data_IF_073673525721
#
_entry.id   IF_073673525721
#
_cell.length_a   1.000
_cell.length_b   1.000
_cell.length_c   1.000
_cell.angle_alpha   90.00
_cell.angle_beta   90.00
_cell.angle_gamma   90.00
#
_symmetry.space_group_name_H-M   'P 1'
#
loop_
_entity.id
_entity.type
_entity.pdbx_description
1 polymer ?
#
# COMPACT_ATOMS: atom_id res chain seq x y z
N UNK A 1 -36.15 27.29 -2.63
CA UNK A 1 -35.69 26.20 -1.68
C UNK A 1 -35.33 25.07 -2.53
N UNK A 2 -36.21 24.26 -3.42
CA UNK A 2 -35.81 23.04 -3.72
C UNK A 2 -34.36 22.90 -4.37
N UNK A 3 -33.98 23.95 -5.30
CA UNK A 3 -32.20 23.78 -5.68
C UNK A 3 -31.83 24.06 -4.40
N UNK A 4 -31.56 24.07 -3.15
CA UNK A 4 -30.51 24.04 -1.99
C UNK A 4 -30.50 22.69 -1.18
N UNK A 5 -32.04 22.11 -1.16
CA UNK A 5 -32.16 20.81 -0.74
C UNK A 5 -31.28 19.71 -2.03
N UNK A 6 -31.30 19.82 -3.13
CA UNK A 6 -30.78 18.93 -4.58
C UNK A 6 -29.58 19.48 -3.88
N UNK A 7 -28.71 20.65 -4.09
CA UNK A 7 -27.28 20.96 -3.78
C UNK A 7 -26.58 20.13 -2.92
N UNK A 8 -27.49 20.05 -1.14
CA UNK A 8 -26.92 19.49 0.03
C UNK A 8 -26.94 18.02 -0.03
N UNK A 9 -28.35 17.50 -0.93
CA UNK A 9 -28.09 16.04 -0.63
C UNK A 9 -26.79 15.28 -2.45
N UNK A 10 -26.58 16.01 -3.28
CA UNK A 10 -25.60 16.09 -3.67
C UNK A 10 -24.37 15.41 -2.85
N UNK A 11 -23.75 16.82 -1.99
CA UNK A 11 -22.84 16.61 -1.58
C UNK A 11 -22.47 15.70 -0.55
N UNK A 12 -23.65 15.39 0.18
CA UNK A 12 -23.51 13.97 0.76
C UNK A 12 -23.55 12.86 0.42
N UNK A 13 -23.64 12.64 -1.05
CA UNK A 13 -24.00 11.72 -1.54
C UNK A 13 -22.59 11.36 -2.22
N UNK A 14 -21.74 12.64 -2.78
CA UNK A 14 -20.21 12.60 -3.19
C UNK A 14 -19.48 12.22 -1.79
N UNK A 15 -19.67 12.44 -0.74
CA UNK A 15 -18.90 12.56 0.31
C UNK A 15 -19.01 11.06 0.75
N UNK A 16 -20.07 10.51 0.67
CA UNK A 16 -20.62 8.73 0.42
C UNK A 16 -19.61 8.13 -0.49
N UNK A 17 -19.44 8.21 -1.35
CA UNK A 17 -18.68 7.83 -2.78
C UNK A 17 -17.68 7.79 -2.44
N UNK A 18 -16.80 8.84 -2.00
CA UNK A 18 -15.55 8.78 -1.90
C UNK A 18 -15.08 8.27 -0.91
N UNK A 19 -16.05 8.36 0.44
CA UNK A 19 -15.07 7.25 1.69
C UNK A 19 -15.45 5.85 1.61
N UNK A 20 -16.50 5.11 0.52
CA UNK A 20 -16.69 3.84 0.03
C UNK A 20 -15.54 3.54 -0.69
N UNK A 21 -15.12 4.97 -2.01
CA UNK A 21 -14.40 4.10 -2.79
C UNK A 21 -12.94 4.50 -2.38
N UNK A 22 -12.37 4.94 -1.40
CA UNK A 22 -11.46 5.28 -0.05
C UNK A 22 -11.25 3.14 0.34
N UNK A 23 -12.24 3.35 1.34
CA UNK A 23 -12.07 1.65 1.64
C UNK A 23 -12.03 0.98 0.69
N UNK A 24 -12.98 0.81 -0.26
CA UNK A 24 -12.77 -0.23 -1.03
C UNK A 24 -11.33 -0.49 -1.56
N UNK A 25 -10.75 0.57 -1.90
CA UNK A 25 -9.10 0.18 -2.75
C UNK A 25 -8.31 -0.36 -1.50
N UNK A 26 -8.11 0.64 0.12
CA UNK A 26 -7.00 0.01 0.55
C UNK A 26 -7.70 -0.96 1.10
N UNK A 27 -8.99 -1.29 1.62
CA UNK A 27 -9.16 -2.99 2.50
C UNK A 27 -9.01 -3.65 1.08
N UNK A 28 -9.33 -3.81 -0.36
CA UNK A 28 -8.69 -4.89 -1.64
C UNK A 28 -7.39 -4.74 -0.80
N UNK A 29 -6.46 -3.97 -1.36
CA UNK A 29 -4.90 -4.31 -1.29
C UNK A 29 -4.50 -4.54 0.25
N UNK A 30 -5.32 -4.10 1.67
CA UNK A 30 -4.66 -4.66 2.74
C UNK A 30 -5.27 -6.26 2.46
N UNK A 31 -6.13 -6.87 2.09
CA UNK A 31 -6.11 -8.46 1.79
C UNK A 31 -4.76 -8.95 1.12
N UNK A 32 -4.36 -8.04 -0.15
CA UNK A 32 -3.46 -8.87 -0.78
C UNK A 32 -2.14 -8.77 -0.36
N UNK A 33 -1.77 -7.86 0.66
CA UNK A 33 -0.59 -7.49 1.41
C UNK A 33 0.17 -9.07 1.67
N UNK A 34 1.40 -8.91 0.84
CA UNK A 34 2.20 -10.47 0.97
C UNK A 34 2.05 -11.23 0.23
N UNK A 35 0.53 -11.41 -0.32
CA UNK A 35 0.13 -12.17 -1.69
C UNK A 35 1.87 -12.35 -2.55
N UNK A 36 2.11 -14.03 -2.71
CA UNK A 36 3.02 -14.36 -3.46
C UNK A 36 3.97 -14.37 -3.18
N UNK A 37 4.17 -13.68 -1.77
CA UNK A 37 5.66 -13.26 -0.98
C UNK A 37 5.87 -14.81 0.26
N UNK A 38 7.47 -14.92 0.31
CA UNK A 38 7.69 -16.19 1.34
C UNK A 38 7.14 -15.13 2.67
N UNK A 39 6.80 -16.08 3.86
CA UNK A 39 6.85 -15.73 4.92
C UNK A 39 8.16 -15.41 5.62
N UNK A 40 9.19 -15.65 5.07
CA UNK A 40 10.56 -15.47 5.82
C UNK A 40 10.16 -13.09 6.05
N UNK A 41 9.35 -13.00 4.68
CA UNK A 41 9.46 -11.43 4.39
C UNK A 41 8.49 -10.91 5.04
N UNK A 42 7.50 -11.56 6.01
CA UNK A 42 6.13 -11.08 6.30
C UNK A 42 6.63 -9.66 7.01
N UNK A 43 7.22 -9.39 7.81
CA UNK A 43 7.26 -8.47 8.07
C UNK A 43 8.01 -7.01 7.37
N UNK A 44 7.77 -7.08 6.24
CA UNK A 44 7.84 -6.19 5.43
C UNK A 44 6.84 -5.95 4.34
N UNK A 45 6.03 -6.71 4.69
CA UNK A 45 4.21 -6.30 4.00
C UNK A 45 3.63 -5.59 4.45
N UNK A 46 4.08 -5.11 5.47
CA UNK A 46 3.36 -3.82 6.25
C UNK A 46 4.41 -2.65 6.67
N UNK A 47 4.24 -1.65 6.41
CA UNK A 47 4.75 -0.69 7.13
C UNK A 47 3.73 0.56 7.40
N UNK A 48 3.94 1.24 8.49
CA UNK A 48 2.90 2.52 9.07
C UNK A 48 3.58 3.82 9.37
N UNK A 49 2.73 4.32 9.47
CA UNK A 49 3.14 5.77 10.01
C UNK A 49 2.67 6.36 10.51
N UNK A 50 2.09 6.71 12.27
CA UNK A 50 1.06 6.98 13.02
C UNK A 50 1.42 8.39 12.99
N UNK A 51 0.25 9.34 13.12
CA UNK A 51 0.52 10.91 13.21
C UNK A 51 1.57 11.43 12.25
N UNK A 52 0.94 11.29 10.96
CA UNK A 52 2.85 11.56 9.56
C UNK A 52 2.00 13.52 9.81
N UNK A 53 3.25 13.99 10.64
CA UNK A 53 3.23 15.56 10.02
C UNK A 53 3.57 16.24 9.10
N UNK A 54 2.32 16.69 8.27
CA UNK A 54 2.32 17.45 7.32
C UNK A 54 2.01 19.15 7.37
N UNK A 55 2.82 19.52 8.91
CA UNK A 55 2.94 20.54 9.37
C UNK A 55 1.53 21.54 9.01
N UNK A 56 0.00 20.51 9.39
CA UNK A 56 -1.04 21.15 9.30
C UNK A 56 -2.17 21.41 10.25
N UNK A 57 -2.03 21.20 11.69
CA UNK A 57 -2.47 21.65 12.72
C UNK A 57 -3.35 20.20 13.03
N UNK A 58 -4.46 20.49 13.95
CA UNK A 58 -4.97 19.11 14.99
C UNK A 58 -4.85 17.34 14.70
N UNK A 59 -5.33 17.44 13.03
CA UNK A 59 -5.44 16.15 12.85
C UNK A 59 -4.17 15.81 11.42
N UNK A 60 -3.56 14.84 12.22
CA UNK A 60 -2.86 14.32 11.73
C UNK A 60 -3.18 12.98 11.09
N UNK A 61 -3.04 12.33 9.90
CA UNK A 61 -3.63 11.09 8.80
C UNK A 61 -2.18 10.04 9.35
N UNK A 62 -2.60 8.95 9.23
CA UNK A 62 -2.06 7.86 9.00
C UNK A 62 -1.59 7.74 7.94
N UNK A 63 -0.42 6.96 7.99
CA UNK A 63 0.10 6.08 6.35
C UNK A 63 0.14 4.82 6.89
N UNK A 64 0.24 4.08 5.28
CA UNK A 64 0.01 2.69 5.07
C UNK A 64 1.03 2.41 4.06
N UNK A 65 1.81 1.54 4.11
CA UNK A 65 2.93 1.16 2.42
C UNK A 65 2.26 -0.53 2.56
N UNK A 66 2.10 -1.20 1.83
CA UNK A 66 1.95 -2.35 1.39
C UNK A 66 2.78 -2.95 0.42
N UNK A 67 2.88 -4.07 1.34
CA UNK A 67 4.01 -4.96 -0.04
C UNK A 67 3.27 -5.98 -0.58
N UNK A 68 3.30 -6.16 -1.64
CA UNK A 68 2.98 -8.05 -2.00
C UNK A 68 2.73 -8.24 -3.99
N UNK A 69 2.26 -9.04 -4.10
CA UNK A 69 1.76 -9.34 -5.22
C UNK A 69 0.32 -9.11 -5.78
N UNK A 70 0.47 -7.73 -5.69
CA UNK A 70 -1.09 -7.03 -5.48
C UNK A 70 -1.51 -6.47 -6.63
N UNK A 71 -1.14 -6.47 -8.00
CA UNK A 71 -1.36 -6.10 -9.05
C UNK A 71 -1.15 -7.09 -10.48
N UNK A 72 0.01 -7.42 -10.26
CA UNK A 72 0.41 -8.74 -11.49
C UNK A 72 1.04 -10.17 -10.33
N UNK A 73 -0.17 -10.78 -10.64
CA UNK A 73 0.12 -12.38 -9.73
C UNK A 73 1.05 -12.98 -10.78
N UNK A 74 2.08 -12.60 -10.96
CA UNK A 74 3.39 -13.08 -12.08
C UNK A 74 4.14 -13.85 -10.75
N UNK A 75 4.54 -15.05 -11.29
CA UNK A 75 5.83 -15.64 -10.81
C UNK A 75 6.57 -16.33 -11.75
N UNK A 76 7.54 -16.04 -12.43
CA UNK A 76 8.22 -16.84 -13.33
C UNK A 76 8.99 -17.99 -12.95
N UNK A 77 8.84 -18.63 -13.10
CA UNK A 77 10.34 -20.15 -12.80
C UNK A 77 11.87 -19.26 -13.02
N UNK A 78 12.66 -19.73 -12.78
CA UNK A 78 14.00 -19.33 -13.16
C UNK A 78 14.67 -20.81 -13.94
N UNK A 79 15.20 -20.18 -14.48
CA UNK A 79 15.52 -21.62 -15.36
C UNK A 79 17.22 -21.67 -15.02
N UNK A 80 18.17 -20.55 -15.24
CA UNK A 80 19.21 -20.55 -14.64
C UNK A 80 20.03 -19.25 -14.46
N UNK A 81 20.71 -19.21 -13.25
CA UNK A 81 21.30 -18.05 -12.49
C UNK A 81 22.81 -18.47 -13.65
N UNK A 82 23.19 -16.70 -14.03
CA UNK A 82 24.94 -17.07 -14.68
C UNK A 82 25.55 -16.39 -14.11
N UNK A 83 25.87 -17.19 -12.89
CA UNK A 83 27.06 -16.93 -11.73
C UNK A 83 27.22 -15.11 -11.59
N UNK A 84 27.88 -14.77 -11.43
CA UNK A 84 28.37 -12.89 -11.33
C UNK A 84 27.74 -12.34 -12.21
N UNK A 85 26.59 -12.63 -12.77
CA UNK A 85 25.59 -11.72 -13.47
C UNK A 85 24.39 -10.96 -13.01
N UNK A 86 24.19 -9.82 -13.39
CA UNK A 86 22.97 -9.25 -13.23
C UNK A 86 21.93 -9.55 -14.48
N UNK A 87 21.87 -10.82 -14.47
CA UNK A 87 20.80 -11.06 -15.11
C UNK A 87 20.45 -12.60 -14.76
N UNK A 88 19.16 -13.22 -15.00
CA UNK A 88 18.67 -13.82 -14.45
C UNK A 88 18.01 -14.65 -16.19
N UNK A 89 18.42 -16.07 -16.37
CA UNK A 89 17.20 -16.78 -17.47
C UNK A 89 16.01 -17.58 -16.93
N UNK A 90 15.27 -16.67 -17.55
CA UNK A 90 13.81 -17.04 -17.89
C UNK A 90 13.21 -18.58 -18.40
N UNK A 91 12.38 -19.21 -18.34
CA UNK A 91 12.13 -19.96 -18.91
C UNK A 91 11.02 -19.24 -20.24
N UNK A 92 11.34 -19.80 -20.94
CA UNK A 92 10.64 -18.82 -22.13
C UNK A 92 9.08 -19.22 -22.59
N UNK A 93 8.21 -20.02 -21.78
CA UNK A 93 7.14 -19.99 -21.33
C UNK A 93 6.53 -19.08 -20.81
N UNK A 94 7.34 -18.84 -19.98
CA UNK A 94 6.70 -18.02 -18.76
C UNK A 94 6.22 -16.55 -19.66
N UNK A 95 6.83 -16.08 -20.84
CA UNK A 95 6.48 -15.11 -21.15
C UNK A 95 5.12 -15.61 -21.98
N UNK A 96 5.54 -16.29 -22.72
CA UNK A 96 4.49 -16.36 -24.00
C UNK A 96 3.36 -16.75 -23.09
N UNK A 97 3.27 -17.41 -21.96
CA UNK A 97 2.31 -18.11 -21.06
C UNK A 97 0.99 -16.98 -20.62
N UNK A 98 1.75 -15.67 -20.54
CA UNK A 98 1.13 -14.21 -19.31
C UNK A 98 1.09 -13.47 -20.92
N UNK A 99 1.52 -13.81 -22.19
CA UNK A 99 1.17 -12.80 -23.10
C UNK A 99 1.44 -11.39 -22.81
N UNK A 100 2.41 -10.78 -22.35
CA UNK A 100 2.51 -9.40 -21.94
C UNK A 100 4.03 -9.03 -23.06
N UNK A 101 4.04 -7.77 -23.22
CA UNK A 101 4.91 -7.20 -24.10
C UNK A 101 6.29 -7.23 -23.05
N UNK A 102 7.65 -7.06 -23.72
CA UNK A 102 8.91 -6.73 -22.75
C UNK A 102 9.02 -5.63 -22.30
N UNK A 103 8.28 -4.75 -22.27
CA UNK A 103 8.29 -3.39 -22.17
C UNK A 103 7.51 -2.92 -20.61
N UNK A 104 6.12 -4.42 -20.64
CA UNK A 104 5.58 -4.62 -19.39
C UNK A 104 6.34 -4.97 -18.39
N UNK A 105 7.62 -5.83 -18.72
CA UNK A 105 8.16 -5.80 -17.23
C UNK A 105 9.55 -5.03 -17.05
N UNK A 106 10.12 -4.17 -17.98
CA UNK A 106 10.52 -2.91 -17.80
C UNK A 106 10.12 -1.97 -16.34
N UNK A 107 11.51 -1.87 -15.26
CA UNK A 107 11.32 -0.96 -14.14
C UNK A 107 10.41 -1.82 -13.11
N UNK A 108 9.66 -2.76 -13.11
CA UNK A 108 9.23 -3.79 -12.23
C UNK A 108 9.68 -4.09 -11.28
N UNK A 109 9.34 -3.70 -10.35
CA UNK A 109 10.04 -4.51 -8.37
C UNK A 109 9.71 -5.36 -8.61
N UNK A 110 10.86 -6.73 -8.41
CA UNK A 110 10.30 -8.20 -8.09
C UNK A 110 10.95 -8.36 -6.91
N UNK A 111 11.00 -9.52 -6.13
CA UNK A 111 12.16 -10.38 -5.63
C UNK A 111 12.17 -11.75 -5.98
N UNK A 112 13.44 -12.18 -6.40
CA UNK A 112 14.09 -12.88 -6.81
C UNK A 112 14.66 -14.01 -5.57
N UNK A 113 13.45 -15.51 -5.68
CA UNK A 113 14.08 -16.31 -4.69
C UNK A 113 14.34 -17.62 -4.74
N UNK A 114 15.59 -18.45 -4.56
CA UNK A 114 16.12 -19.07 -4.43
C UNK A 114 15.44 -20.22 -4.46
N UNK A 115 16.36 -21.47 -4.86
CA UNK A 115 15.64 -22.69 -5.27
C UNK A 115 15.20 -23.46 -4.25
N UNK A 116 14.29 -23.61 -4.02
CA UNK A 116 13.28 -24.05 -2.13
C UNK A 116 14.46 -25.25 -1.90
N UNK A 117 15.23 -26.34 -2.72
CA UNK A 117 15.78 -27.24 -1.66
C UNK A 117 17.72 -27.12 -1.55
N UNK A 118 17.71 -25.07 -2.02
CA UNK A 118 18.90 -25.05 -1.92
C UNK A 118 19.31 -23.82 -0.10
N UNK A 119 20.54 -24.41 -0.23
CA UNK A 119 20.91 -23.86 1.26
C UNK A 119 20.47 -22.17 1.81
N UNK A 120 21.10 -21.52 0.54
CA UNK A 120 20.27 -20.10 0.60
C UNK A 120 18.96 -19.75 0.81
N UNK A 121 18.25 -19.32 1.61
CA UNK A 121 17.15 -18.89 2.14
C UNK A 121 16.71 -17.68 1.68
N UNK A 122 17.20 -16.57 1.90
CA UNK A 122 17.21 -15.41 1.27
C UNK A 122 17.11 -15.02 -0.26
N UNK A 123 15.87 -14.36 -0.01
CA UNK A 123 15.23 -14.10 -1.39
C UNK A 123 16.03 -12.51 -1.69
N UNK A 124 15.74 -11.70 -2.33
CA UNK A 124 16.51 -10.70 -3.09
C UNK A 124 15.73 -9.54 -3.95
N UNK A 125 15.28 -8.49 -3.57
CA UNK A 125 14.94 -7.36 -4.11
C UNK A 125 15.21 -6.21 -5.36
N UNK A 126 14.95 -6.86 -6.44
CA UNK A 126 15.55 -6.38 -7.66
C UNK A 126 14.48 -5.69 -8.09
N UNK A 127 15.08 -4.38 -8.91
CA UNK A 127 14.31 -3.77 -10.60
C UNK A 127 14.76 -4.62 -11.85
N UNK A 128 13.86 -4.88 -12.69
CA UNK A 128 13.76 -5.53 -13.77
C UNK A 128 14.35 -4.01 -14.71
N UNK A 129 15.63 -3.96 -15.45
CA UNK A 129 15.88 -3.21 -15.81
C UNK A 129 16.11 -3.05 -17.34
N UNK A 130 15.79 -4.61 -18.61
CA UNK A 130 15.49 -4.88 -19.32
C UNK A 130 15.00 -5.77 -19.40
N UNK A 131 14.31 -6.92 -20.86
CA UNK A 131 13.98 -8.00 -20.98
C UNK A 131 15.01 -7.98 -22.03
N UNK A 132 15.57 -9.12 -22.36
CA UNK A 132 16.35 -9.51 -23.74
C UNK A 132 16.06 -10.87 -23.96
N UNK A 133 15.51 -11.03 -25.25
CA UNK A 133 15.04 -12.41 -25.79
C UNK A 133 16.71 -13.08 -26.31
N UNK A 134 16.20 -14.68 -26.12
CA UNK A 134 17.56 -15.09 -26.83
C UNK A 134 17.07 -15.45 -28.26
N UNK A 135 17.47 -14.91 -29.50
CA UNK A 135 17.35 -15.43 -30.55
C UNK A 135 17.56 -16.79 -31.76
N UNK A 136 18.13 -17.39 -30.18
CA UNK A 136 18.62 -19.11 -30.61
C UNK A 136 17.96 -20.09 -29.60
N UNK A 137 17.98 -19.40 -28.65
CA UNK A 137 17.52 -20.26 -26.86
C UNK A 137 16.03 -20.42 -26.70
N UNK A 138 15.51 -21.24 -26.18
CA UNK A 138 14.60 -21.19 -25.07
C UNK A 138 14.12 -20.69 -24.36
N UNK A 139 15.32 -19.63 -24.10
CA UNK A 139 14.76 -18.62 -22.69
C UNK A 139 15.07 -17.78 -22.45
N UNK A 140 14.61 -16.53 -21.97
CA UNK A 140 14.30 -15.03 -21.79
C UNK A 140 15.49 -14.62 -20.77
N UNK A 141 15.94 -13.22 -20.98
CA UNK A 141 16.47 -13.30 -19.54
C UNK A 141 16.19 -11.52 -19.16
N UNK A 142 16.25 -11.60 -17.72
CA UNK A 142 15.31 -10.75 -16.68
C UNK A 142 16.94 -9.87 -16.57
N UNK A 143 17.13 -8.58 -16.87
CA UNK A 143 18.52 -7.75 -16.53
C UNK A 143 18.35 -7.21 -15.02
N UNK A 144 19.03 -6.92 -14.46
CA UNK A 144 19.29 -6.21 -12.85
C UNK A 144 20.57 -5.50 -12.68
N UNK A 145 20.35 -4.24 -14.24
CA UNK A 145 21.32 -3.54 -14.34
C UNK A 145 21.79 -2.32 -13.36
N UNK A 146 22.64 -2.32 -12.38
CA UNK A 146 22.83 -1.41 -11.41
C UNK A 146 23.40 0.00 -11.80
N UNK A 147 23.38 0.21 -12.77
CA UNK A 147 23.59 1.64 -13.40
C UNK A 147 22.44 2.43 -13.64
N UNK A 148 21.35 1.49 -13.79
CA UNK A 148 20.23 1.83 -14.46
C UNK A 148 18.91 2.12 -12.87
N UNK A 149 19.28 1.26 -12.15
CA UNK A 149 18.15 1.28 -11.00
C UNK A 149 19.48 0.84 -9.71
N UNK A 150 19.99 2.11 -9.09
CA UNK A 150 21.42 2.02 -8.30
C UNK A 150 20.66 1.91 -6.70
N UNK A 151 19.72 2.38 -6.72
CA UNK A 151 19.00 2.50 -5.12
C UNK A 151 18.40 0.96 -4.79
N UNK A 152 18.25 0.10 -5.83
CA UNK A 152 17.70 -1.22 -5.99
C UNK A 152 18.46 -2.36 -6.05
N UNK A 153 19.13 -2.08 -7.30
CA UNK A 153 20.18 -3.54 -7.68
C UNK A 153 21.58 -3.01 -7.01
N UNK A 154 21.85 -3.34 -6.42
CA UNK A 154 23.50 -3.08 -5.68
C UNK A 154 24.38 -3.75 -7.02
N UNK A 155 25.73 -3.04 -7.09
CA UNK A 155 26.87 -3.37 -7.45
C UNK A 155 26.91 -4.80 -7.04
N UNK A 156 27.23 -6.14 -7.95
CA UNK A 156 27.62 -6.93 -7.29
C UNK A 156 26.69 -8.37 -8.06
N UNK A 157 25.46 -8.10 -8.48
CA UNK A 157 24.61 -8.52 -8.81
C UNK A 157 23.86 -9.64 -7.93
N UNK A 158 23.43 -10.67 -7.90
CA UNK A 158 22.59 -11.64 -6.65
C UNK A 158 23.48 -12.78 -6.03
N UNK A 159 24.72 -12.41 -6.62
CA UNK A 159 26.01 -13.34 -5.84
C UNK A 159 26.30 -12.85 -4.49
N UNK A 160 25.78 -11.74 -4.03
CA UNK A 160 26.00 -11.00 -2.69
C UNK A 160 25.39 -11.85 -1.70
N UNK A 161 24.14 -12.27 -1.66
CA UNK A 161 23.19 -13.17 -0.94
C UNK A 161 23.31 -14.41 -1.11
N UNK A 162 23.28 -14.97 -2.18
CA UNK A 162 23.27 -16.40 -2.35
C UNK A 162 24.43 -16.72 -2.93
N UNK A 163 25.50 -17.13 -2.92
CA UNK A 163 27.21 -17.07 -3.37
C UNK A 163 27.36 -18.24 -4.02
N UNK A 164 26.62 -19.35 -3.97
CA UNK A 164 26.29 -20.64 -5.21
C UNK A 164 25.84 -20.28 -6.34
N UNK A 165 26.58 -20.36 -7.40
CA UNK A 165 25.72 -20.52 -9.12
C UNK A 165 24.49 -21.02 -9.00
N UNK A 166 24.01 -21.88 -8.54
CA UNK A 166 22.94 -22.98 -8.47
C UNK A 166 21.91 -22.63 -7.39
N UNK A 167 21.83 -21.88 -6.52
CA UNK A 167 21.13 -21.19 -5.90
C UNK A 167 19.49 -20.69 -6.11
N UNK A 168 20.04 -20.07 -7.38
CA UNK A 168 18.70 -19.76 -7.67
C UNK A 168 17.86 -20.11 -9.22
N UNK A 169 18.83 -21.30 -9.59
CA UNK A 169 18.13 -22.33 -10.60
C UNK A 169 17.14 -23.22 -10.01
N UNK A 170 16.46 -23.00 -10.52
CA UNK A 170 14.85 -23.92 -10.34
C UNK A 170 14.10 -22.90 -9.32
N UNK A 171 14.82 -22.01 -9.16
CA UNK A 171 13.83 -20.65 -7.64
C UNK A 171 12.74 -19.83 -8.95
N UNK A 172 12.24 -18.84 -8.29
CA UNK A 172 11.35 -17.96 -8.90
C UNK A 172 11.47 -16.64 -9.15
N UNK A 173 11.11 -15.99 -9.42
CA UNK A 173 11.16 -14.28 -9.50
C UNK A 173 9.69 -14.37 -9.38
N UNK A 174 9.06 -13.45 -8.05
CA UNK A 174 7.92 -12.69 -7.91
C UNK A 174 7.44 -11.15 -8.19
N UNK A 175 7.09 -11.13 -8.53
CA UNK A 175 6.73 -9.12 -9.08
C UNK A 175 6.18 -8.45 -7.49
N UNK A 176 6.74 -7.72 -7.10
CA UNK A 176 6.32 -6.45 -5.85
C UNK A 176 5.80 -5.43 -5.99
N UNK A 177 4.54 -4.92 -5.72
CA UNK A 177 3.86 -4.07 -5.92
C UNK A 177 4.29 -3.33 -4.67
N UNK A 178 4.69 -1.74 -4.41
CA UNK A 178 4.94 -0.99 -3.24
C UNK A 178 3.92 -0.34 -3.29
N UNK A 179 2.18 -0.30 -2.35
CA UNK A 179 1.62 1.05 -2.61
C UNK A 179 1.76 1.84 -1.24
N UNK A 180 1.34 2.56 -1.01
CA UNK A 180 1.55 3.36 -0.37
C UNK A 180 -0.03 4.30 -0.05
N UNK A 181 -0.56 4.45 0.61
CA UNK A 181 -1.96 4.96 0.87
C UNK A 181 -1.84 6.35 2.13
N UNK A 182 -1.78 7.53 1.54
CA UNK A 182 -1.83 8.81 2.33
C UNK A 182 -2.74 9.62 1.96
N UNK A 183 -2.93 10.67 3.39
CA UNK A 183 -3.67 12.20 3.06
C UNK A 183 -3.14 12.59 2.96
N UNK A 184 -3.31 13.59 2.17
CA UNK A 184 -2.93 15.17 1.66
C UNK A 184 -4.26 15.89 2.29
N UNK A 185 -3.90 16.85 3.60
CA UNK A 185 -4.82 18.01 3.75
C UNK A 185 -4.32 19.08 3.77
N UNK A 186 -3.31 19.58 3.13
CA UNK A 186 -2.84 20.68 3.01
C UNK A 186 -2.87 21.45 1.71
N UNK A 187 -3.22 20.41 0.52
CA UNK A 187 -3.94 20.66 -0.93
C UNK A 187 -1.89 20.93 -1.92
N UNK A 188 -1.19 20.85 -0.70
CA UNK A 188 0.50 20.48 -1.52
C UNK A 188 0.93 19.19 -1.49
N UNK A 189 0.30 18.29 -1.74
CA UNK A 189 0.90 17.07 -2.24
C UNK A 189 2.80 17.18 -2.61
N UNK A 190 3.40 16.73 -1.86
CA UNK A 190 4.51 17.52 -2.09
C UNK A 190 5.19 16.75 -3.32
N UNK A 191 5.24 17.60 -4.01
CA UNK A 191 6.04 17.65 -5.60
C UNK A 191 4.90 17.02 -6.78
N UNK A 192 3.75 16.87 -6.41
CA UNK A 192 2.41 17.58 -7.12
C UNK A 192 2.05 19.06 -7.79
N UNK A 193 2.99 19.14 -8.70
CA UNK A 193 2.67 20.97 -9.51
C UNK A 193 1.37 20.84 -9.64
N UNK A 194 0.28 21.72 -9.89
CA UNK A 194 -0.60 22.40 -10.23
C UNK A 194 -0.98 22.05 -11.80
N UNK A 195 -1.54 21.01 -12.18
CA UNK A 195 -1.42 20.05 -13.68
C UNK A 195 -1.09 18.72 -14.12
N UNK A 196 -0.93 18.10 -12.63
CA UNK A 196 -0.84 16.50 -12.64
C UNK A 196 -2.41 16.21 -12.55
N UNK A 197 -2.75 15.36 -13.19
CA UNK A 197 -4.00 14.91 -13.53
C UNK A 197 -5.07 14.81 -12.07
N UNK A 198 -6.02 15.76 -11.56
CA UNK A 198 -6.40 15.61 -10.21
C UNK A 198 -6.45 16.47 -9.15
N UNK A 199 -5.43 17.43 -9.04
CA UNK A 199 -5.15 18.85 -8.40
C UNK A 199 -5.80 19.41 -8.40
N UNK A 200 -6.60 19.42 -6.89
CA UNK A 200 -7.69 20.33 -6.58
C UNK A 200 -7.74 21.12 -5.63
N UNK A 201 -6.63 22.31 -5.75
CA UNK A 201 -6.72 23.44 -4.74
C UNK A 201 -7.70 23.70 -4.10
N UNK A 202 -7.19 23.52 -3.09
CA UNK A 202 -8.34 24.71 -2.09
C UNK A 202 -9.88 24.06 -1.56
N UNK A 203 -10.18 22.95 -1.53
CA UNK A 203 -11.18 22.21 -1.04
C UNK A 203 -10.11 21.83 0.34
N UNK A 204 -11.82 22.38 1.25
CA UNK A 204 -12.05 22.32 2.51
C UNK A 204 -11.92 20.66 3.16
N UNK A 205 -11.26 19.89 2.33
CA UNK A 205 -11.01 18.14 2.17
C UNK A 205 -10.21 17.71 1.65
N UNK A 206 -9.06 16.91 2.52
CA UNK A 206 -7.98 16.43 2.07
C UNK A 206 -8.46 15.43 0.67
N UNK A 207 -7.51 15.00 0.24
CA UNK A 207 -7.17 14.25 -0.72
C UNK A 207 -6.66 12.73 -0.34
N UNK A 208 -7.31 11.59 -0.32
CA UNK A 208 -6.55 10.13 0.04
C UNK A 208 -5.49 9.82 -1.76
N UNK A 209 -4.54 9.89 -1.41
CA UNK A 209 -3.51 9.29 -2.30
C UNK A 209 -3.21 7.82 -2.41
N UNK A 210 -3.20 6.91 -3.53
CA UNK A 210 -2.85 6.13 -3.64
C UNK A 210 -1.05 6.32 -4.44
N UNK A 211 0.04 6.03 -3.49
CA UNK A 211 1.61 6.21 -4.35
C UNK A 211 1.58 4.38 -4.94
N UNK A 212 1.78 4.02 -6.19
CA UNK A 212 2.43 2.91 -6.81
C UNK A 212 3.82 3.32 -7.73
N UNK A 213 4.69 2.93 -7.21
CA UNK A 213 6.23 3.10 -8.19
C UNK A 213 6.22 4.68 -8.30
N UNK A 214 6.17 5.35 -6.93
CA UNK A 214 6.73 6.78 -7.26
C UNK A 214 5.45 7.56 -7.90
N UNK A 215 4.58 6.94 -8.71
CA UNK A 215 3.68 7.52 -9.03
C UNK A 215 2.19 8.31 -8.22
N UNK A 216 1.80 9.26 -7.95
CA UNK A 216 0.23 9.44 -7.02
C UNK A 216 -1.05 9.46 -7.87
N UNK A 217 -1.32 8.53 -7.35
CA UNK A 217 -3.03 8.34 -7.68
C UNK A 217 -4.09 8.73 -6.70
N UNK A 218 -4.71 9.72 -7.30
CA UNK A 218 -5.77 10.46 -6.72
C UNK A 218 -6.90 9.44 -6.55
N UNK A 219 -7.17 8.79 -5.48
CA UNK A 219 -8.08 7.68 -5.08
C UNK A 219 -9.89 8.12 -4.61
N UNK A 220 -9.54 9.42 -3.44
CA UNK A 220 -10.61 10.16 -3.15
C UNK A 220 -10.61 11.50 -2.76
N UNK A 221 -11.48 12.39 -2.67
CA UNK A 221 -11.68 13.62 -2.32
C UNK A 221 -12.77 13.51 -1.34
N UNK A 222 -12.34 15.06 -0.23
CA UNK A 222 -13.62 15.32 0.69
C UNK A 222 -13.06 13.84 2.28
N UNK A 223 -12.30 13.59 1.92
CA UNK A 223 -11.58 12.92 3.22
C UNK A 223 -10.80 13.93 4.31
N UNK A 224 -11.18 13.87 5.96
CA UNK A 224 -11.06 14.87 6.69
C UNK A 224 -9.65 14.20 7.65
N UNK A 225 -10.37 12.84 7.78
CA UNK A 225 -9.13 11.86 8.40
C UNK A 225 -9.13 10.62 7.85
N UNK A 226 -7.43 9.91 7.78
CA UNK A 226 -7.13 8.36 7.80
C UNK A 226 -6.44 7.94 8.85
N UNK A 227 -7.28 6.77 9.11
CA UNK A 227 -6.38 6.21 10.50
C UNK A 227 -6.38 4.88 10.78
N UNK A 228 -5.24 4.55 11.37
CA UNK A 228 -5.25 2.73 10.94
C UNK A 228 -4.28 2.42 12.79
N UNK A 229 -5.45 0.87 12.77
CA UNK A 229 -5.28 -0.10 14.11
C UNK A 229 -4.64 -1.27 13.69
N UNK A 230 -3.62 -1.47 14.42
CA UNK A 230 -3.19 -3.11 14.08
C UNK A 230 -3.58 -3.89 15.10
N UNK A 231 -3.81 -5.43 14.79
CA UNK A 231 -3.64 -6.27 16.04
C UNK A 231 -2.96 -7.39 15.65
N UNK A 232 -1.91 -7.88 16.51
CA UNK A 232 -1.62 -9.18 16.80
C UNK A 232 -0.79 -9.67 17.57
N UNK A 233 -0.07 -10.60 17.48
CA UNK A 233 0.56 -11.19 18.76
C UNK A 233 2.02 -10.53 18.97
N UNK A 234 1.84 -9.47 19.20
CA UNK A 234 2.97 -8.57 19.17
C UNK A 234 4.48 -9.28 20.49
N UNK A 235 3.72 -9.29 21.17
CA UNK A 235 4.67 -9.92 22.25
C UNK A 235 5.06 -11.46 22.50
N UNK A 236 4.21 -12.30 21.51
CA UNK A 236 5.17 -13.60 21.15
C UNK A 236 4.38 -14.57 22.13
N UNK A 237 3.26 -14.46 22.83
CA UNK A 237 2.43 -15.13 23.70
C UNK A 237 1.18 -15.94 23.45
N UNK A 238 1.49 -15.98 22.39
CA UNK A 238 -0.02 -17.04 21.17
C UNK A 238 -1.50 -16.42 21.31
N UNK A 239 -1.31 -14.76 21.96
CA UNK A 239 -2.63 -14.13 21.86
C UNK A 239 -2.44 -13.04 21.42
N UNK A 240 -3.66 -12.30 20.64
CA UNK A 240 -4.18 -10.95 20.24
C UNK A 240 -3.79 -10.02 21.58
N UNK A 241 -3.06 -9.12 21.34
CA UNK A 241 -2.97 -7.90 22.30
C UNK A 241 -3.52 -7.02 22.09
N UNK A 242 -4.60 -6.76 21.35
CA UNK A 242 -5.49 -5.61 20.91
C UNK A 242 -5.11 -4.98 20.32
N UNK A 243 -6.01 -4.03 19.76
CA UNK A 243 -5.84 -3.03 18.79
C UNK A 243 -5.13 -1.68 19.73
N UNK A 244 -3.77 -1.02 18.32
CA UNK A 244 -3.17 -0.21 18.12
C UNK A 244 -2.77 0.33 17.35
N UNK A 245 -2.16 1.64 17.51
CA UNK A 245 -1.98 2.92 15.88
C UNK A 245 -0.28 2.30 16.08
N UNK A 246 0.06 2.39 14.96
CA UNK A 246 1.83 1.83 14.96
C UNK A 246 2.96 2.30 15.57
N UNK A 247 3.93 1.93 16.09
CA UNK A 247 4.71 1.85 16.85
C UNK A 247 6.44 1.73 16.13
N UNK A 248 6.74 2.58 16.10
CA UNK A 248 8.17 2.89 14.97
C UNK A 248 9.16 1.91 16.40
N UNK A 249 9.13 1.91 17.26
CA UNK A 249 9.32 0.87 18.08
C UNK A 249 9.50 -0.72 17.94
N UNK A 250 8.66 -0.98 17.46
CA UNK A 250 8.37 -2.21 16.93
C UNK A 250 9.23 -3.06 16.04
N UNK A 251 9.54 -4.39 16.59
CA UNK A 251 10.82 -4.98 15.90
C UNK A 251 10.19 -5.86 14.54
N UNK A 252 11.08 -6.03 13.84
CA UNK A 252 10.76 -6.82 12.47
C UNK A 252 9.64 -7.90 12.94
N UNK A 253 10.12 -8.55 13.89
CA UNK A 253 9.49 -9.99 14.66
C UNK A 253 7.87 -9.46 14.76
N UNK A 254 7.89 -8.52 15.72
CA UNK A 254 6.46 -7.97 15.81
C UNK A 254 5.50 -7.50 14.87
N UNK A 255 5.88 -7.21 13.53
CA UNK A 255 5.45 -6.68 12.87
C UNK A 255 5.01 -7.92 11.81
N UNK A 256 5.87 -8.98 11.36
CA UNK A 256 5.84 -9.80 11.16
C UNK A 256 4.51 -10.66 11.86
N UNK A 257 4.25 -10.42 12.78
CA UNK A 257 2.56 -11.10 13.80
C UNK A 257 1.33 -10.09 13.41
N UNK A 258 1.36 -8.82 12.55
CA UNK A 258 0.57 -8.07 12.92
C UNK A 258 -0.49 -9.14 11.66
N UNK A 259 -1.87 -9.71 12.41
CA UNK A 259 -2.99 -10.22 11.70
C UNK A 259 -3.97 -9.85 11.13
N UNK A 260 -4.19 -8.58 12.08
CA UNK A 260 -5.47 -7.91 11.43
C UNK A 260 -5.45 -6.26 11.31
N UNK A 261 -5.77 -5.60 10.80
CA UNK A 261 -5.73 -4.01 10.22
C UNK A 261 -7.09 -3.50 10.22
N UNK A 262 -7.09 -2.47 10.82
CA UNK A 262 -7.94 -1.72 11.01
C UNK A 262 -8.45 -0.73 9.86
N UNK A 263 -9.07 0.18 9.46
CA UNK A 263 -9.12 1.20 8.78
C UNK A 263 -10.57 2.05 9.24
N UNK A 264 -10.07 3.38 9.45
CA UNK A 264 -11.03 4.42 9.29
C UNK A 264 -10.97 5.56 8.53
N UNK A 265 -11.86 5.99 7.71
CA UNK A 265 -11.82 6.94 6.86
C UNK A 265 -13.11 7.71 7.52
N UNK A 266 -12.96 9.50 7.81
CA UNK A 266 -13.48 9.69 7.72
C UNK A 266 -13.87 10.96 6.28
N UNK A 267 -15.18 11.57 6.01
CA UNK A 267 -15.35 11.92 4.86
C UNK A 267 -16.04 13.21 5.62
N UNK A 268 -15.86 14.26 4.62
CA UNK A 268 -16.23 15.53 4.93
C UNK A 268 -16.76 16.21 3.86
N UNK A 269 -18.02 16.63 3.99
CA UNK A 269 -18.88 18.01 2.96
C UNK A 269 -18.07 19.21 2.77
N UNK A 270 -17.64 19.36 1.12
CA UNK A 270 -17.07 20.36 0.81
C UNK A 270 -17.12 21.82 1.82
N UNK A 271 -18.50 21.91 1.26
CA UNK A 271 -19.07 23.24 2.04
C UNK A 271 -19.95 22.99 3.30
N UNK A 272 -19.93 24.00 4.13
CA UNK A 272 -20.58 23.90 4.84
C UNK A 272 -22.24 24.24 4.56
N UNK A 273 -23.30 23.52 5.13
CA UNK A 273 -24.39 23.57 5.68
C UNK A 273 -24.76 25.08 5.24
N UNK A 274 -25.44 25.60 4.42
CA UNK A 274 -25.63 27.13 4.67
C UNK A 274 -27.29 27.36 5.55
N UNK A 275 -27.90 27.82 6.35
CA UNK A 275 -29.27 28.08 6.62
C UNK A 275 -30.03 29.17 5.77
N UNK A 276 -31.02 28.63 4.91
CA UNK A 276 -31.97 28.83 4.11
C UNK A 276 -32.95 30.21 4.60
N UNK A 277 -32.13 31.24 4.85
CA UNK A 277 -32.83 32.52 4.70
C UNK A 277 -34.01 32.66 6.40
N UNK A 278 -33.20 32.98 7.67
CA UNK A 278 -34.29 33.09 8.84
C UNK A 278 -33.71 31.57 9.66
N UNK A 279 -33.86 31.74 11.13
CA UNK A 279 -33.11 30.77 12.01
C UNK A 279 -34.18 29.88 12.11
N UNK A 280 -34.04 28.53 11.57
CA UNK A 280 -35.28 27.83 11.32
C UNK A 280 -35.56 27.66 12.72
N UNK A 281 -37.36 27.10 12.94
CA UNK A 281 -37.50 26.24 14.19
C UNK A 281 -36.37 24.93 15.11
N UNK A 282 -35.50 25.16 15.35
CA UNK A 282 -35.27 23.96 15.89
C UNK A 282 -33.28 24.56 15.91
N UNK A 283 -32.63 25.48 15.22
CA UNK A 283 -31.56 26.16 15.50
C UNK A 283 -30.76 25.59 14.19
N UNK A 284 -29.69 25.64 14.29
CA UNK A 284 -28.46 25.75 12.84
C UNK A 284 -27.63 24.38 13.41
N UNK A 285 -28.08 23.27 12.47
CA UNK A 285 -27.24 22.14 12.90
C UNK A 285 -25.66 21.86 12.57
N UNK A 286 -25.17 21.73 13.96
CA UNK A 286 -23.44 21.93 14.36
C UNK A 286 -23.41 20.14 13.92
N UNK A 287 -22.25 19.65 13.61
CA UNK A 287 -21.41 18.63 13.84
C UNK A 287 -19.95 18.91 14.20
N UNK A 288 -19.58 18.19 15.33
CA UNK A 288 -18.53 17.51 15.69
C UNK A 288 -17.88 16.62 14.84
N UNK A 289 -16.40 16.49 14.94
CA UNK A 289 -15.84 15.91 14.01
C UNK A 289 -15.58 14.86 15.08
N UNK A 290 -15.92 13.56 15.22
CA UNK A 290 -15.25 12.35 16.33
C UNK A 290 -14.49 12.29 16.23
N UNK A 291 -14.24 11.67 17.65
CA UNK A 291 -12.61 10.54 18.34
C UNK A 291 -12.70 9.39 17.05
N UNK A 292 -11.67 9.31 16.56
CA UNK A 292 -11.08 8.09 15.51
C UNK A 292 -9.72 7.28 15.81
N UNK A 293 -9.80 6.46 16.22
CA UNK A 293 -8.33 5.79 16.87
C UNK A 293 -7.57 6.57 18.22
N UNK A 294 -6.68 6.86 17.76
CA UNK A 294 -6.27 7.93 18.62
C UNK A 294 -5.84 9.60 18.28
N UNK A 295 -6.84 9.97 16.72
CA UNK A 295 -7.11 11.26 16.28
C UNK A 295 -8.23 11.82 17.32
N UNK A 296 -8.30 13.23 17.78
CA UNK A 296 -8.95 13.50 18.77
C UNK A 296 -10.10 14.06 17.86
N UNK A 297 -11.57 14.41 18.80
CA UNK A 297 -12.18 14.86 18.04
C UNK A 297 -11.89 16.74 18.33
N UNK A 298 -13.13 16.68 16.98
CA UNK A 298 -12.55 18.82 17.10
C UNK A 298 -13.18 19.25 18.16
N UNK A 299 -12.51 20.00 18.73
CA UNK A 299 -12.93 21.37 20.06
C UNK A 299 -14.30 21.87 19.78
N UNK A 300 -14.41 22.33 18.57
CA UNK A 300 -15.54 22.69 18.18
C UNK A 300 -16.74 22.39 17.18
N UNK A 301 -17.69 22.25 17.35
CA UNK A 301 -19.05 22.37 16.62
C UNK A 301 -18.94 23.11 15.25
N UNK A 302 -19.03 22.40 13.84
CA UNK A 302 -18.88 23.59 12.36
C UNK A 302 -20.38 22.76 11.42
N UNK A 303 -20.10 23.20 10.61
CA UNK A 303 -21.84 23.31 9.40
C UNK A 303 -21.38 22.18 8.78
N UNK A 304 -20.06 21.04 8.67
CA UNK A 304 -20.26 20.47 7.60
C UNK A 304 -20.86 19.16 8.30
N UNK A 305 -20.97 18.44 7.09
CA UNK A 305 -21.56 16.93 7.74
C UNK A 305 -20.63 16.22 6.94
N UNK A 306 -20.39 14.82 8.11
CA UNK A 306 -19.40 13.93 8.33
C UNK A 306 -20.10 12.51 7.90
N UNK A 307 -19.31 11.81 7.10
CA UNK A 307 -19.43 10.20 7.15
C UNK A 307 -18.13 9.37 7.84
N UNK A 308 -18.22 8.78 8.41
CA UNK A 308 -17.03 7.56 9.22
C UNK A 308 -17.88 6.35 8.54
N UNK A 309 -16.48 5.79 7.95
CA UNK A 309 -16.54 4.21 7.90
C UNK A 309 -15.80 3.60 8.38
N UNK A 310 -15.35 2.51 8.64
CA UNK A 310 -14.45 1.47 9.46
C UNK A 310 -14.29 0.39 8.53
N UNK A 311 -13.53 -0.50 8.76
CA UNK A 311 -13.59 -1.90 8.19
C UNK A 311 -12.26 -2.23 8.43
N UNK A 312 -12.20 -3.54 9.34
CA UNK A 312 -11.32 -4.81 9.87
C UNK A 312 -10.93 -5.41 8.63
N UNK A 313 -9.70 -5.76 8.25
CA UNK A 313 -8.89 -7.17 7.05
C UNK A 313 -8.40 -7.74 7.84
N UNK A 314 -8.28 -9.09 7.33
CA UNK A 314 -7.38 -10.29 8.11
C UNK A 314 -6.62 -9.73 7.05
N UNK A 315 -5.11 -9.48 7.24
CA UNK A 315 -3.94 -9.80 6.45
C UNK A 315 -3.72 -11.52 6.64
N UNK A 316 -4.22 -11.98 5.50
CA UNK A 316 -4.12 -13.59 5.54
C UNK A 316 -2.59 -13.98 4.96
N UNK A 317 -1.35 -13.27 4.20
CA UNK A 317 -0.64 -14.21 4.38
C UNK A 317 0.47 -13.82 5.54
N UNK A 318 0.18 -12.82 6.28
CA UNK A 318 0.71 -12.81 7.96
C UNK A 318 0.18 -14.14 9.25
N UNK A 319 -1.57 -14.00 8.61
CA UNK A 319 -1.94 -15.28 9.67
C UNK A 319 -1.64 -16.75 9.26
N UNK A 320 -0.78 -17.20 8.13
CA UNK A 320 -0.42 -18.72 7.93
C UNK A 320 0.34 -18.75 8.52
N UNK A 321 1.96 -17.72 9.06
CA UNK A 321 2.71 -18.09 9.05
C UNK A 321 3.07 -18.61 10.97
N UNK A 322 1.72 -18.03 11.94
CA UNK A 322 1.43 -18.22 13.58
C UNK A 322 1.27 -19.90 13.13
N UNK A 323 0.50 -20.82 12.25
CA UNK A 323 0.89 -22.10 11.73
C UNK A 323 1.75 -22.56 11.48
N UNK A 324 2.41 -22.43 11.03
CA UNK A 324 3.74 -22.82 10.52
C UNK A 324 5.03 -23.07 11.30
N UNK A 325 4.86 -21.91 12.22
CA UNK A 325 5.87 -21.57 13.40
C UNK A 325 5.45 -22.31 14.68
N UNK A 326 4.46 -23.00 15.11
CA UNK A 326 4.10 -23.85 16.01
C UNK A 326 4.22 -24.86 15.59
N UNK A 327 4.60 -25.56 14.74
CA UNK A 327 4.70 -27.22 13.92
C UNK A 327 6.39 -27.03 13.91
N UNK A 328 7.18 -26.68 14.54
CA UNK A 328 8.98 -26.54 14.70
C UNK A 328 9.23 -27.30 16.12
#
# INVERSE_FOLDING_TARGET
RSNKVSVEQQMVTEVQNDVRASMYFVTRDLRMAGAGLPVEFSAYFIEGVDNEDQGGGEVQPDRITLMGNIDDPLNLPIDQYQGSSVTLDIHDFSFELYGYPDEFYDNKVVLVLPNPTSSCRAGEVRQITHVTHNTGGATEKLNFSPGLAPGINPPGGLSGTCPDSDDYDGGSVSFINVKTYWLDTTGNAAGLTAGVLGYIGGGVGGVLYCTHNAVHFPIARNIENFQIEYNGDMNNDSFLDGWSVWDNTWTLEAIGRVQQIRVWVLGRTAQPFTSVGGTPPGGIHTYRRPLISNSPAAAADDRHRRILLDSTSNVRNMSLNLYNLGQR
#
